data_IF_111459496005
#
_entry.id   IF_111459496005
#
_cell.length_a   1.000
_cell.length_b   1.000
_cell.length_c   1.000
_cell.angle_alpha   90.00
_cell.angle_beta   90.00
_cell.angle_gamma   90.00
#
_symmetry.space_group_name_H-M   'P 1'
#
loop_
_entity.id
_entity.type
_entity.pdbx_description
1 polymer ?
#
# COMPACT_ATOMS: atom_id res chain seq x y z
N UNK A 1 -31.50 7.30 6.50
CA UNK A 1 -29.66 7.29 6.25
C UNK A 1 -29.53 7.20 5.18
N UNK A 2 -28.51 7.89 4.64
CA UNK A 2 -27.79 8.00 3.52
C UNK A 2 -27.64 5.97 3.32
N UNK A 3 -27.31 5.53 1.74
CA UNK A 3 -26.69 4.79 1.55
C UNK A 3 -25.51 4.32 1.30
N UNK A 4 -25.22 3.22 0.82
CA UNK A 4 -23.35 3.43 1.19
C UNK A 4 -22.93 4.73 -0.16
N UNK A 5 -21.97 4.79 -0.20
CA UNK A 5 -20.91 5.90 -1.09
C UNK A 5 -20.56 5.43 -2.45
N UNK A 6 -20.99 6.09 -3.14
CA UNK A 6 -20.49 6.13 -4.98
C UNK A 6 -19.36 5.84 -5.18
N UNK A 7 -18.66 5.03 -6.07
CA UNK A 7 -17.50 5.34 -6.80
C UNK A 7 -17.84 7.10 -7.56
N UNK A 8 -16.40 8.03 -7.71
CA UNK A 8 -16.40 9.16 -7.95
C UNK A 8 -15.17 8.96 -9.02
N UNK A 9 -15.55 9.22 -10.72
CA UNK A 9 -14.95 9.86 -11.55
C UNK A 9 -13.44 10.37 -11.56
N UNK A 10 -13.67 10.84 -10.39
CA UNK A 10 -12.12 11.79 -10.33
C UNK A 10 -11.44 10.60 -9.44
N UNK A 11 -11.70 9.84 -9.15
CA UNK A 11 -10.61 8.44 -8.61
C UNK A 11 -10.72 7.68 -9.65
N UNK A 12 -11.94 7.33 -10.48
CA UNK A 12 -10.98 6.21 -11.77
C UNK A 12 -9.74 6.23 -12.10
N UNK A 13 -9.19 4.69 -12.30
CA UNK A 13 -8.27 4.85 -12.80
C UNK A 13 -7.07 5.28 -12.36
N UNK A 14 -7.20 5.73 -10.90
CA UNK A 14 -5.80 6.07 -9.76
C UNK A 14 -5.49 5.41 -8.71
N UNK A 15 -6.37 4.08 -9.02
CA UNK A 15 -5.71 3.04 -7.97
C UNK A 15 -5.73 1.65 -8.94
N UNK A 16 -4.94 0.96 -7.93
CA UNK A 16 -4.82 -0.38 -8.94
C UNK A 16 -4.23 -1.39 -7.72
N UNK A 17 -4.59 -2.99 -7.96
CA UNK A 17 -4.01 -3.90 -7.13
C UNK A 17 -2.66 -4.43 -8.11
N UNK A 18 -1.77 -4.52 -6.85
CA UNK A 18 -0.35 -5.21 -7.79
C UNK A 18 -0.47 -6.77 -8.90
N UNK A 19 0.67 -6.98 -9.00
CA UNK A 19 0.44 -7.79 -10.07
C UNK A 19 0.04 -9.58 -9.30
N UNK A 20 -0.66 -9.99 -9.60
CA UNK A 20 -0.31 -11.80 -9.24
C UNK A 20 0.17 -12.47 -10.03
N UNK A 21 2.00 -12.86 -9.16
CA UNK A 21 2.41 -13.64 -10.30
C UNK A 21 2.19 -15.18 -9.90
N UNK A 22 1.68 -15.87 -8.84
CA UNK A 22 1.12 -16.90 -8.74
C UNK A 22 2.25 -17.86 -9.35
N UNK A 23 3.66 -18.38 -8.42
CA UNK A 23 4.22 -19.07 -8.87
C UNK A 23 5.81 -18.44 -7.89
N UNK A 24 6.00 -19.38 -7.20
CA UNK A 24 7.37 -18.94 -6.61
C UNK A 24 8.61 -19.02 -7.49
N UNK A 25 8.69 -20.35 -8.60
CA UNK A 25 9.91 -19.83 -9.41
C UNK A 25 9.48 -18.62 -10.55
N UNK A 26 8.84 -17.45 -10.93
CA UNK A 26 9.46 -16.28 -11.16
C UNK A 26 10.09 -15.63 -10.21
N UNK A 27 10.30 -15.47 -9.10
CA UNK A 27 11.38 -14.92 -8.12
C UNK A 27 12.29 -15.23 -8.00
N UNK A 28 13.31 -14.43 -7.56
CA UNK A 28 14.65 -14.24 -7.64
C UNK A 28 15.34 -13.80 -6.63
N UNK A 29 16.45 -14.30 -5.67
CA UNK A 29 17.56 -13.28 -5.08
C UNK A 29 18.03 -11.99 -5.59
N UNK A 30 18.08 -10.68 -5.42
CA UNK A 30 18.82 -9.74 -5.75
C UNK A 30 20.52 -10.52 -6.19
N UNK A 31 20.71 -11.27 -5.59
CA UNK A 31 22.10 -11.72 -6.09
C UNK A 31 22.01 -12.71 -7.28
N UNK A 32 20.75 -13.23 -7.36
CA UNK A 32 20.39 -14.37 -8.54
C UNK A 32 20.42 -13.31 -9.77
N UNK A 33 19.52 -12.48 -9.75
CA UNK A 33 19.00 -11.46 -10.97
C UNK A 33 20.53 -10.97 -11.30
N UNK A 34 21.53 -9.97 -10.39
CA UNK A 34 22.78 -9.96 -10.90
C UNK A 34 23.41 -10.27 -11.64
N UNK A 35 23.65 -11.77 -10.91
CA UNK A 35 24.21 -12.89 -11.95
C UNK A 35 23.81 -12.96 -13.53
N UNK A 36 22.43 -13.09 -13.42
CA UNK A 36 21.36 -13.36 -14.84
C UNK A 36 21.96 -11.74 -15.74
N UNK A 37 22.29 -10.66 -14.86
CA UNK A 37 22.16 -9.65 -15.69
C UNK A 37 23.67 -9.38 -16.09
N UNK A 38 24.53 -9.59 -15.57
CA UNK A 38 26.02 -9.59 -15.86
C UNK A 38 25.88 -10.98 -17.19
N UNK A 39 25.52 -12.07 -17.32
CA UNK A 39 25.73 -12.75 -18.02
C UNK A 39 25.07 -12.56 -19.26
N UNK A 40 23.93 -11.59 -19.29
CA UNK A 40 23.43 -10.90 -20.83
C UNK A 40 22.70 -9.52 -20.37
N UNK A 41 23.32 -8.58 -20.77
CA UNK A 41 22.87 -7.55 -20.21
C UNK A 41 20.80 -7.31 -20.34
N UNK A 42 20.75 -7.58 -21.90
CA UNK A 42 19.35 -7.65 -22.34
C UNK A 42 18.47 -8.26 -20.72
N UNK A 43 18.61 -8.80 -20.09
CA UNK A 43 17.89 -9.44 -19.14
C UNK A 43 16.89 -8.98 -17.99
N UNK A 44 17.98 -7.47 -17.73
CA UNK A 44 16.85 -5.96 -17.55
C UNK A 44 15.87 -5.70 -17.66
N UNK A 45 15.34 -6.02 -19.35
CA UNK A 45 14.08 -5.92 -20.18
C UNK A 45 12.82 -6.50 -19.25
N UNK A 46 13.69 -7.80 -18.79
CA UNK A 46 12.26 -8.93 -17.74
C UNK A 46 12.83 -9.12 -16.45
N UNK A 47 14.13 -9.16 -15.84
CA UNK A 47 14.04 -8.09 -14.72
C UNK A 47 13.54 -7.24 -14.19
N UNK A 48 12.99 -7.15 -13.01
CA UNK A 48 12.68 -6.45 -11.98
C UNK A 48 13.11 -6.33 -10.26
N UNK A 49 13.37 -5.39 -9.71
CA UNK A 49 12.22 -5.67 -8.07
C UNK A 49 11.62 -5.94 -8.44
N UNK A 50 10.80 -6.72 -6.75
CA UNK A 50 9.75 -6.84 -6.83
C UNK A 50 9.47 -6.69 -5.12
N UNK A 51 8.54 -5.44 -4.74
CA UNK A 51 8.70 -5.17 -3.82
C UNK A 51 6.71 -5.98 -3.58
N UNK A 52 6.76 -6.54 -2.09
CA UNK A 52 5.70 -6.46 -1.00
C UNK A 52 5.26 -6.16 -0.18
N UNK A 53 4.15 -6.77 0.81
CA UNK A 53 4.29 -5.90 1.94
C UNK A 53 4.75 -6.25 2.93
N UNK A 54 5.58 -7.09 2.97
CA UNK A 54 6.72 -7.49 4.42
C UNK A 54 7.53 -6.16 4.09
N UNK A 55 8.58 -6.04 2.79
CA UNK A 55 9.16 -5.21 2.68
C UNK A 55 8.89 -3.78 3.28
N UNK A 56 7.75 -3.39 2.80
CA UNK A 56 6.73 -1.95 3.00
C UNK A 56 6.55 -1.52 4.61
N UNK A 57 7.09 -2.86 5.16
CA UNK A 57 6.47 -2.59 6.61
C UNK A 57 7.32 -3.15 7.64
N UNK A 58 8.26 -3.40 6.98
CA UNK A 58 9.51 -4.36 7.72
C UNK A 58 11.04 -3.30 7.85
N UNK A 59 11.27 -3.40 6.59
CA UNK A 59 12.07 -2.63 5.62
C UNK A 59 12.32 -1.53 5.82
N UNK A 60 13.54 -0.67 6.92
CA UNK A 60 13.69 0.86 6.85
C UNK A 60 13.76 1.53 6.02
N UNK A 61 14.27 1.33 4.67
CA UNK A 61 14.33 2.21 3.46
C UNK A 61 13.23 1.41 2.48
N UNK A 62 12.84 0.70 2.76
CA UNK A 62 10.99 0.44 2.35
C UNK A 62 11.87 -0.18 0.72
N UNK A 63 12.60 -1.28 0.93
CA UNK A 63 13.07 -1.42 -0.59
C UNK A 63 12.86 -2.68 -0.64
N UNK A 64 12.51 -3.04 -1.98
CA UNK A 64 12.42 -4.51 -2.70
C UNK A 64 13.59 -5.67 -1.70
N UNK A 65 13.63 -6.90 -1.56
CA UNK A 65 14.37 -7.76 -0.80
C UNK A 65 14.20 -8.85 -1.55
N UNK A 66 13.86 -8.28 -2.75
CA UNK A 66 13.48 -9.74 -4.29
C UNK A 66 13.01 -9.23 -5.21
N UNK A 67 14.03 -10.21 -6.51
CA UNK A 67 13.39 -9.90 -8.09
C UNK A 67 12.69 -10.46 -8.59
N UNK A 68 12.27 -10.30 -9.51
CA UNK A 68 10.80 -11.15 -10.72
C UNK A 68 11.43 -11.24 -11.97
N UNK A 69 10.92 -12.37 -12.49
CA UNK A 69 11.15 -12.67 -13.74
C UNK A 69 9.95 -11.86 -14.57
N UNK A 70 9.46 -11.06 -15.00
CA UNK A 70 8.33 -10.16 -15.99
C UNK A 70 8.52 -10.69 -17.65
N UNK A 71 7.62 -11.66 -18.15
CA UNK A 71 7.69 -11.27 -19.95
C UNK A 71 6.37 -11.04 -19.83
N UNK A 72 5.69 -9.96 -19.27
CA UNK A 72 4.51 -9.78 -19.50
C UNK A 72 3.51 -10.31 -20.09
N UNK A 73 3.44 -9.85 -21.31
CA UNK A 73 1.91 -10.78 -22.06
C UNK A 73 2.88 -11.05 -23.52
N UNK A 74 4.18 -11.49 -23.84
CA UNK A 74 4.68 -11.60 -24.58
C UNK A 74 3.97 -13.22 -24.84
N UNK A 75 4.57 -13.46 -26.10
CA UNK A 75 4.31 -14.59 -26.74
C UNK A 75 5.27 -15.47 -26.15
N UNK A 76 5.22 -16.88 -26.84
CA UNK A 76 6.30 -18.35 -25.50
C UNK A 76 7.33 -17.80 -26.35
N UNK A 77 7.87 -17.57 -27.83
CA UNK A 77 8.77 -17.22 -28.85
C UNK A 77 9.57 -15.98 -28.29
N UNK A 78 8.98 -15.12 -27.86
CA UNK A 78 9.54 -13.88 -27.72
C UNK A 78 10.14 -13.90 -26.12
N UNK A 79 9.57 -14.97 -25.70
CA UNK A 79 10.16 -15.20 -24.22
C UNK A 79 11.07 -15.81 -24.11
N UNK A 80 11.73 -16.96 -24.83
CA UNK A 80 12.46 -17.64 -25.14
C UNK A 80 13.68 -17.16 -25.96
N UNK A 81 13.41 -15.91 -26.36
CA UNK A 81 14.75 -15.37 -26.54
C UNK A 81 15.77 -14.64 -25.66
N UNK A 82 15.09 -14.69 -24.11
CA UNK A 82 15.57 -14.89 -23.08
C UNK A 82 16.15 -16.13 -22.35
N UNK A 83 17.16 -16.91 -23.09
CA UNK A 83 17.33 -17.98 -22.25
C UNK A 83 17.20 -18.23 -21.29
N UNK A 84 18.13 -17.39 -20.26
CA UNK A 84 18.65 -17.59 -19.04
C UNK A 84 17.22 -17.39 -18.23
N UNK A 85 16.68 -16.28 -18.06
CA UNK A 85 15.47 -16.05 -17.40
C UNK A 85 13.83 -17.58 -17.97
N UNK A 86 14.05 -17.35 -19.40
CA UNK A 86 13.02 -18.31 -19.47
C UNK A 86 13.28 -20.17 -19.08
N UNK A 87 14.70 -20.14 -18.68
CA UNK A 87 15.18 -21.80 -18.73
C UNK A 87 14.23 -22.32 -16.95
N UNK A 88 14.65 -20.59 -16.26
CA UNK A 88 13.93 -20.61 -14.68
C UNK A 88 12.79 -20.61 -14.48
N UNK A 89 11.76 -20.10 -15.19
CA UNK A 89 10.53 -20.20 -15.12
C UNK A 89 10.12 -21.51 -16.03
N UNK A 90 10.59 -22.23 -16.50
CA UNK A 90 10.92 -23.37 -17.75
C UNK A 90 10.80 -24.62 -16.32
N UNK A 91 11.79 -24.43 -15.55
CA UNK A 91 12.24 -25.60 -14.82
C UNK A 91 10.99 -25.51 -13.35
N UNK A 92 11.05 -24.25 -13.11
CA UNK A 92 10.75 -23.87 -11.43
C UNK A 92 8.39 -23.71 -11.80
N UNK A 93 8.24 -23.15 -13.12
CA UNK A 93 6.94 -22.84 -13.22
C UNK A 93 6.38 -23.90 -13.66
N UNK A 94 6.45 -24.33 -14.88
CA UNK A 94 5.91 -24.93 -16.03
C UNK A 94 5.32 -26.53 -15.24
N UNK A 95 5.82 -27.51 -14.14
CA UNK A 95 5.59 -28.32 -13.62
C UNK A 95 4.49 -27.90 -12.53
N UNK A 96 4.80 -26.83 -11.95
CA UNK A 96 3.80 -26.66 -10.68
C UNK A 96 2.56 -26.46 -11.65
N UNK A 97 2.55 -25.22 -12.80
CA UNK A 97 1.71 -25.14 -13.22
C UNK A 97 0.79 -26.45 -14.10
N UNK A 98 1.55 -26.83 -14.75
CA UNK A 98 0.72 -27.75 -15.90
C UNK A 98 0.89 -29.37 -14.85
N UNK A 99 0.55 -29.08 -13.46
CA UNK A 99 0.44 -30.64 -12.87
C UNK A 99 -1.20 -31.10 -12.91
N UNK A 100 -1.15 -32.14 -12.48
CA UNK A 100 -2.50 -32.92 -12.82
C UNK A 100 -3.60 -32.78 -12.14
N UNK A 101 -4.94 -32.97 -11.98
CA UNK A 101 -5.56 -32.72 -10.95
C UNK A 101 -6.09 -33.95 -9.82
N UNK A 102 -5.90 -34.10 -8.76
CA UNK A 102 -6.04 -35.47 -7.97
C UNK A 102 -7.65 -35.88 -7.56
N UNK A 103 -7.70 -36.87 -7.84
CA UNK A 103 -8.85 -37.79 -7.64
C UNK A 103 -9.14 -37.42 -6.25
N UNK A 104 -10.25 -38.15 -5.74
CA UNK A 104 -10.76 -38.52 -4.23
C UNK A 104 -9.59 -39.05 -3.48
N UNK A 105 -8.92 -40.22 -4.37
CA UNK A 105 -8.35 -41.01 -3.56
C UNK A 105 -6.66 -40.83 -3.22
N UNK A 106 -6.53 -39.52 -4.36
CA UNK A 106 -5.08 -38.83 -4.46
C UNK A 106 -4.14 -39.14 -5.56
N UNK A 107 -4.60 -39.58 -6.90
CA UNK A 107 -4.55 -40.34 -8.32
C UNK A 107 -4.44 -39.08 -9.14
N UNK A 108 -3.61 -38.77 -9.85
CA UNK A 108 -3.66 -37.94 -11.07
C UNK A 108 -4.37 -38.30 -11.92
N UNK A 109 -5.33 -37.31 -12.26
CA UNK A 109 -6.07 -37.37 -13.49
C UNK A 109 -5.69 -36.53 -14.52
N UNK A 110 -4.60 -37.58 -15.12
CA UNK A 110 -3.78 -37.43 -16.20
C UNK A 110 -4.88 -36.62 -17.32
N UNK A 111 -4.59 -35.95 -18.00
CA UNK A 111 -5.35 -35.11 -18.82
C UNK A 111 -6.06 -34.02 -18.62
N UNK A 112 -6.44 -33.29 -17.52
CA UNK A 112 -6.74 -32.43 -16.79
C UNK A 112 -6.00 -32.14 -15.74
N UNK A 113 -5.80 -30.61 -15.80
CA UNK A 113 -4.86 -29.67 -15.57
C UNK A 113 -5.86 -29.25 -13.94
N UNK A 114 -4.83 -29.24 -12.80
CA UNK A 114 -5.12 -29.00 -11.11
C UNK A 114 -5.49 -27.65 -11.32
N UNK A 115 -4.58 -26.81 -12.28
CA UNK A 115 -4.86 -25.18 -12.24
C UNK A 115 -6.00 -24.53 -13.37
N UNK A 116 -6.89 -24.21 -13.46
CA UNK A 116 -7.86 -23.09 -14.29
C UNK A 116 -7.14 -22.46 -15.84
N UNK A 117 -7.68 -22.80 -16.45
CA UNK A 117 -7.12 -22.10 -18.24
C UNK A 117 -6.98 -20.78 -17.79
N UNK A 118 -5.85 -19.62 -17.98
CA UNK A 118 -4.72 -19.84 -19.35
C UNK A 118 -3.49 -21.15 -18.47
N UNK A 119 -3.81 -20.35 -17.15
CA UNK A 119 -2.24 -20.49 -16.13
C UNK A 119 -1.41 -22.00 -17.12
N UNK A 120 -1.68 -23.09 -17.07
CA UNK A 120 -1.43 -24.26 -18.00
C UNK A 120 -0.37 -23.83 -19.15
N UNK A 121 -1.39 -23.29 -19.88
CA UNK A 121 -1.06 -23.44 -21.34
C UNK A 121 -0.11 -22.02 -21.31
N UNK A 122 -0.56 -20.78 -20.50
CA UNK A 122 0.50 -19.35 -20.71
C UNK A 122 1.27 -19.40 -18.85
N UNK A 123 1.99 -20.48 -18.48
CA UNK A 123 2.77 -21.22 -17.79
C UNK A 123 3.89 -20.29 -17.38
N UNK A 124 4.38 -19.66 -18.73
CA UNK A 124 5.39 -18.11 -18.88
C UNK A 124 5.09 -17.06 -18.34
N UNK A 125 3.72 -16.57 -18.17
CA UNK A 125 2.84 -15.63 -17.52
C UNK A 125 2.65 -15.55 -16.26
N UNK A 126 2.39 -14.15 -15.78
CA UNK A 126 1.65 -14.18 -14.17
C UNK A 126 0.16 -14.33 -14.66
N UNK A 127 -0.51 -14.49 -13.21
CA UNK A 127 -1.89 -14.62 -13.16
C UNK A 127 -2.09 -13.88 -13.41
N UNK A 128 -2.29 -12.80 -12.76
CA UNK A 128 -2.84 -11.44 -13.54
C UNK A 128 -1.73 -10.30 -13.87
N UNK A 129 -1.10 -10.01 -15.03
CA UNK A 129 -0.30 -8.61 -15.37
C UNK A 129 -0.61 -7.29 -14.81
N UNK A 130 -2.06 -7.22 -14.79
CA UNK A 130 -2.29 -5.51 -14.58
C UNK A 130 -1.55 -4.82 -15.94
N UNK A 131 -1.52 -4.85 -16.97
CA UNK A 131 -1.42 -3.66 -17.92
C UNK A 131 -1.90 -2.29 -17.54
N UNK A 132 -3.16 -1.79 -16.82
CA UNK A 132 -3.55 -1.14 -17.22
C UNK A 132 -2.56 -0.38 -16.28
N UNK A 133 -2.04 -1.18 -14.90
CA UNK A 133 -1.62 -0.34 -13.81
C UNK A 133 0.06 0.02 -14.19
N UNK A 134 0.82 -0.41 -15.01
CA UNK A 134 2.24 -0.40 -15.61
C UNK A 134 2.09 1.05 -16.78
N UNK A 135 1.13 0.26 -17.59
CA UNK A 135 0.85 1.64 -18.66
C UNK A 135 0.33 2.74 -17.99
N UNK A 136 0.10 3.10 -16.62
CA UNK A 136 -0.36 3.85 -15.94
C UNK A 136 0.50 5.16 -15.13
N UNK A 137 1.58 3.86 -14.37
CA UNK A 137 2.84 4.25 -13.71
C UNK A 137 3.57 4.55 -14.69
N UNK A 138 4.12 4.09 -15.39
CA UNK A 138 5.43 4.61 -16.64
C UNK A 138 5.24 5.85 -16.77
N UNK A 139 4.36 6.94 -16.37
CA UNK A 139 4.35 8.22 -16.83
C UNK A 139 4.77 8.77 -15.60
N UNK A 140 5.14 8.56 -14.90
CA UNK A 140 5.34 8.97 -13.79
C UNK A 140 6.82 8.51 -12.62
N UNK A 141 7.68 9.08 -11.96
CA UNK A 141 8.77 8.53 -11.18
C UNK A 141 8.49 8.00 -10.26
N UNK A 142 7.62 8.14 -9.06
CA UNK A 142 6.92 7.44 -8.09
C UNK A 142 5.55 7.52 -8.25
N UNK A 143 5.11 6.61 -7.44
CA UNK A 143 3.64 6.07 -6.69
C UNK A 143 3.21 6.05 -5.37
N UNK A 144 2.53 6.37 -5.12
CA UNK A 144 1.97 5.88 -3.32
C UNK A 144 1.69 4.63 -3.23
N UNK A 145 2.17 3.54 -2.39
CA UNK A 145 2.11 2.58 -2.09
C UNK A 145 1.60 2.23 -0.80
N UNK A 146 0.14 1.48 -0.53
CA UNK A 146 -0.12 1.06 0.51
C UNK A 146 -0.36 -0.64 0.62
N UNK A 147 -0.05 -1.47 1.69
CA UNK A 147 -0.59 -2.40 2.20
C UNK A 147 -1.76 -3.22 2.14
N UNK A 148 -2.57 -3.85 1.24
CA UNK A 148 -3.46 -4.45 1.48
C UNK A 148 -4.41 -4.58 3.09
N UNK A 149 -3.46 -5.57 3.21
CA UNK A 149 -3.90 -5.97 4.85
C UNK A 149 -2.91 -5.60 5.45
N UNK A 150 -3.03 -4.46 6.49
CA UNK A 150 -1.94 -4.04 7.25
C UNK A 150 -2.80 -3.65 9.01
N UNK A 151 -1.77 -3.75 10.09
CA UNK A 151 -2.78 -3.06 11.00
C UNK A 151 -2.50 -1.59 10.83
N UNK A 152 -1.77 -0.86 9.89
CA UNK A 152 -1.43 0.54 9.65
C UNK A 152 -1.55 0.69 8.96
N UNK A 153 -2.58 1.51 8.37
CA UNK A 153 -2.64 1.68 7.19
C UNK A 153 -2.09 3.31 6.33
N UNK A 154 -0.88 3.18 6.39
CA UNK A 154 0.38 3.82 5.94
C UNK A 154 0.26 3.57 4.54
N UNK A 155 0.64 5.02 3.86
CA UNK A 155 1.11 4.77 2.45
C UNK A 155 2.68 5.61 2.78
N UNK A 156 3.24 4.79 1.73
CA UNK A 156 4.63 5.64 1.21
C UNK A 156 4.84 5.49 -0.47
N UNK A 157 5.73 6.50 -0.59
CA UNK A 157 6.36 6.75 -2.11
C UNK A 157 7.52 5.89 -2.60
N UNK A 158 7.18 5.09 -3.98
CA UNK A 158 7.88 4.17 -4.04
C UNK A 158 8.24 4.58 -5.68
N UNK A 159 9.63 3.76 -6.04
CA UNK A 159 9.84 4.49 -7.94
C UNK A 159 9.06 3.15 -8.61
N UNK A 160 8.69 3.49 -9.84
CA UNK A 160 7.47 3.43 -10.57
C UNK A 160 8.30 2.04 -11.21
N UNK A 161 9.18 1.75 -11.54
CA UNK A 161 10.29 0.57 -12.35
C UNK A 161 10.49 -0.65 -11.46
N UNK A 162 9.35 -1.28 -11.02
CA UNK A 162 9.32 -2.28 -9.62
C UNK A 162 7.59 -2.73 -10.00
N UNK A 163 8.01 -4.04 -10.19
CA UNK A 163 6.74 -5.13 -9.67
C UNK A 163 6.27 -5.05 -8.26
N UNK A 164 5.33 -4.55 -8.48
CA UNK A 164 4.28 -4.95 -6.90
C UNK A 164 3.31 -5.73 -6.85
N UNK A 165 3.46 -6.36 -5.88
CA UNK A 165 2.86 -7.46 -5.04
C UNK A 165 1.45 -6.96 -5.20
N UNK A 166 0.74 -8.19 -5.62
CA UNK A 166 -1.14 -8.27 -5.69
C UNK A 166 -1.89 -8.09 -4.26
N UNK A 167 -0.56 -7.90 -2.70
CA UNK A 167 -0.97 -7.47 -1.70
C UNK A 167 -1.05 -6.01 -1.34
N UNK A 168 -0.39 -5.51 -2.26
CA UNK A 168 -0.51 -3.87 -2.34
C UNK A 168 -1.06 -3.45 -3.44
N UNK A 169 -1.94 -1.81 -2.70
CA UNK A 169 -2.60 -0.69 -3.46
C UNK A 169 -1.83 -0.49 -3.65
N UNK A 170 -1.49 0.13 -5.28
CA UNK A 170 -0.82 0.90 -6.13
C UNK A 170 -1.93 2.46 -6.64
N UNK A 171 -1.21 3.95 -5.95
CA UNK A 171 -1.76 4.77 -6.21
C UNK A 171 -1.24 5.84 -7.04
N UNK A 172 -1.53 6.42 -8.04
CA UNK A 172 -1.67 7.90 -8.84
C UNK A 172 -1.69 9.01 -8.03
N UNK A 173 -1.36 9.67 -7.70
CA UNK A 173 -1.10 11.02 -7.41
C UNK A 173 -0.54 12.07 -8.29
N UNK A 174 -1.47 13.68 -7.84
CA UNK A 174 -0.98 14.35 -9.13
C UNK A 174 -0.04 15.35 -8.32
N UNK A 175 -0.44 15.79 -6.59
CA UNK A 175 0.34 16.55 -6.26
C UNK A 175 0.38 15.85 -4.34
N UNK A 176 1.21 16.35 -3.65
CA UNK A 176 1.96 16.10 -2.40
C UNK A 176 0.67 16.25 -1.25
N UNK A 177 -0.33 17.26 -2.03
CA UNK A 177 -1.30 17.41 -1.00
C UNK A 177 -2.24 15.89 -0.90
N UNK A 178 -2.46 15.32 -1.98
CA UNK A 178 -2.79 14.08 -1.89
C UNK A 178 -2.36 12.98 -0.69
N UNK A 179 -0.91 13.15 -0.95
CA UNK A 179 -0.54 11.88 -0.04
C UNK A 179 -0.72 12.66 1.72
N UNK A 180 -0.55 14.12 1.72
CA UNK A 180 -1.43 14.39 2.88
C UNK A 180 -3.05 14.32 3.44
N UNK A 181 -3.36 14.13 2.83
CA UNK A 181 -5.46 13.76 2.88
C UNK A 181 -4.98 12.10 2.91
N UNK A 182 -4.59 11.30 1.82
CA UNK A 182 -4.34 10.19 1.88
C UNK A 182 -3.99 9.56 3.45
N UNK A 183 -2.76 9.97 4.03
CA UNK A 183 -2.13 10.13 5.15
C UNK A 183 -2.78 10.52 6.59
N UNK A 184 -4.05 11.16 6.59
CA UNK A 184 -4.94 11.70 7.41
C UNK A 184 -5.71 10.81 8.41
N UNK A 185 -5.45 11.39 9.25
CA UNK A 185 -7.19 10.55 9.97
C UNK A 185 -8.73 10.41 9.57
N UNK A 186 -8.59 11.58 8.55
CA UNK A 186 -10.09 11.57 7.79
C UNK A 186 -10.06 10.22 6.89
N UNK A 187 -9.08 10.06 6.13
CA UNK A 187 -8.96 9.41 5.13
C UNK A 187 -9.17 7.99 6.09
N UNK A 188 -8.12 7.36 7.45
CA UNK A 188 -8.23 6.54 7.48
C UNK A 188 -9.25 6.23 8.63
N UNK A 189 -10.40 6.95 8.98
CA UNK A 189 -11.86 6.50 9.32
C UNK A 189 -12.62 6.34 7.96
N UNK A 190 -12.16 6.78 7.17
CA UNK A 190 -13.01 6.06 5.83
C UNK A 190 -12.67 4.81 5.52
N UNK A 191 -11.44 4.96 5.24
CA UNK A 191 -10.93 3.26 5.20
C UNK A 191 -11.36 2.44 5.99
N UNK A 192 -11.71 2.35 7.21
CA UNK A 192 -12.06 1.41 8.46
C UNK A 192 -13.70 1.50 8.49
N UNK A 193 -14.59 2.12 7.56
CA UNK A 193 -16.08 2.25 7.38
C UNK A 193 -16.14 1.48 5.99
N UNK A 194 -15.47 1.67 5.10
CA UNK A 194 -16.29 1.37 3.81
C UNK A 194 -14.91 0.10 3.41
N UNK A 195 -13.86 -0.33 4.24
CA UNK A 195 -12.74 -1.36 3.36
C UNK A 195 -13.14 -2.82 4.63
N UNK A 196 -13.10 -3.93 4.11
CA UNK A 196 -12.95 -5.31 4.89
C UNK A 196 -11.98 -5.41 6.10
N UNK A 197 -11.75 -6.53 6.77
CA UNK A 197 -11.27 -6.62 7.67
C UNK A 197 -10.73 -7.85 7.90
N UNK A 198 -9.17 -8.10 8.25
CA UNK A 198 -8.86 -10.18 8.50
C UNK A 198 -8.91 -9.96 10.07
N UNK A 199 -9.89 -10.49 10.79
CA UNK A 199 -10.14 -10.74 11.72
C UNK A 199 -10.79 -9.70 12.06
N UNK A 200 -10.35 -9.22 13.82
CA UNK A 200 -10.59 -8.00 14.45
C UNK A 200 -10.04 -6.43 14.31
N UNK A 201 -8.40 -6.95 13.94
CA UNK A 201 -7.43 -6.00 14.34
C UNK A 201 -6.80 -5.85 12.79
N UNK A 202 -7.16 -6.02 11.77
CA UNK A 202 -6.32 -5.61 10.64
C UNK A 202 -7.33 -5.17 9.65
N UNK A 203 -7.50 -3.73 8.98
CA UNK A 203 -7.82 -3.64 7.64
C UNK A 203 -7.67 -4.11 6.02
N UNK A 204 -7.87 -4.69 5.62
CA UNK A 204 -7.91 -5.11 4.39
C UNK A 204 -8.42 -4.07 3.38
N UNK A 205 -7.37 -2.98 3.13
CA UNK A 205 -7.79 -1.96 2.20
C UNK A 205 -8.67 -2.24 1.07
N UNK A 206 -9.37 -1.45 0.74
CA UNK A 206 -10.13 -1.59 -0.52
C UNK A 206 -10.01 -0.60 -1.69
N UNK A 207 -9.39 -0.74 -2.87
CA UNK A 207 -9.20 0.19 -4.00
C UNK A 207 -10.36 0.44 -4.67
N UNK A 208 -11.36 -0.40 -4.37
CA UNK A 208 -12.68 -0.13 -5.07
C UNK A 208 -13.97 0.68 -3.89
N UNK A 209 -13.76 -0.20 -2.87
CA UNK A 209 -15.17 0.33 -1.46
C UNK A 209 -14.47 1.76 -0.71
N UNK A 210 -12.86 2.01 -0.67
CA UNK A 210 -12.30 3.04 0.13
C UNK A 210 -11.94 3.74 -0.97
N UNK A 211 -11.31 3.62 -1.90
CA UNK A 211 -10.19 4.79 -2.67
C UNK A 211 -11.19 5.45 -3.47
N UNK A 212 -11.80 4.67 -4.43
CA UNK A 212 -12.62 4.73 -5.81
C UNK A 212 -13.98 6.07 -5.16
N UNK A 213 -14.34 5.46 -3.91
CA UNK A 213 -15.43 6.37 -3.20
C UNK A 213 -15.31 7.30 -2.61
N UNK A 214 -13.96 7.47 -1.82
CA UNK A 214 -13.71 8.45 -1.68
C UNK A 214 -13.06 10.14 -2.01
N UNK A 215 -14.49 10.89 -1.03
CA UNK A 215 -14.56 12.29 -2.13
C UNK A 215 -13.62 13.31 -1.49
N UNK A 216 -12.38 13.19 -2.14
CA UNK A 216 -11.10 14.57 -2.01
C UNK A 216 -11.73 15.76 -1.65
N UNK A 217 -11.07 16.66 -0.88
CA UNK A 217 -11.33 18.42 -0.80
C UNK A 217 -11.52 18.75 -2.43
N UNK A 218 -12.19 19.60 -2.78
CA UNK A 218 -12.31 20.51 -4.01
C UNK A 218 -10.97 21.35 -4.00
N UNK A 219 -10.62 21.46 -3.12
CA UNK A 219 -9.48 23.14 -2.90
C UNK A 219 -8.40 22.11 -2.51
N UNK A 220 -7.56 20.74 -3.21
CA UNK A 220 -6.61 20.22 -2.78
C UNK A 220 -4.97 20.96 -3.11
N UNK A 221 -5.37 21.84 -4.02
CA UNK A 221 -3.51 22.60 -4.49
C UNK A 221 -3.58 23.63 -2.86
N UNK A 222 -3.05 22.93 -1.65
CA UNK A 222 -2.69 23.79 -0.96
C UNK A 222 -1.41 23.78 0.18
N UNK A 223 -0.31 25.03 -0.46
CA UNK A 223 0.29 25.25 -0.33
C UNK A 223 1.19 24.47 1.33
N UNK A 224 0.00 24.96 2.03
CA UNK A 224 0.26 24.03 3.76
C UNK A 224 0.47 23.18 4.05
N UNK A 225 -0.69 22.37 3.54
CA UNK A 225 -1.10 20.56 3.42
C UNK A 225 0.49 20.09 2.45
N UNK A 226 0.38 20.67 1.63
CA UNK A 226 1.88 20.08 0.98
C UNK A 226 3.28 19.93 1.70
N UNK A 227 3.32 21.07 2.26
CA UNK A 227 4.67 21.52 2.97
C UNK A 227 4.79 20.74 4.43
N UNK A 228 3.69 20.78 5.06
CA UNK A 228 3.35 19.79 6.01
C UNK A 228 3.64 18.42 6.03
N UNK A 229 3.06 17.85 5.10
CA UNK A 229 2.83 16.53 4.54
C UNK A 229 4.21 16.01 4.19
N UNK A 230 4.85 16.88 3.23
CA UNK A 230 6.33 16.85 3.13
C UNK A 230 7.48 16.59 4.28
N UNK A 231 7.35 17.23 5.35
CA UNK A 231 7.88 17.15 6.44
C UNK A 231 7.67 16.22 6.79
N UNK A 232 6.12 15.58 7.32
CA UNK A 232 5.69 14.29 8.42
C UNK A 232 6.32 13.43 7.26
N UNK A 233 6.39 13.03 5.74
CA UNK A 233 7.17 11.81 5.50
C UNK A 233 8.25 12.03 5.48
N UNK A 234 9.41 12.98 4.79
CA UNK A 234 10.85 13.39 5.54
C UNK A 234 10.86 12.88 7.21
N UNK A 235 10.61 13.26 8.19
CA UNK A 235 10.74 12.74 9.27
C UNK A 235 10.39 11.51 9.76
N UNK A 236 9.21 10.74 9.10
CA UNK A 236 8.78 9.84 9.41
C UNK A 236 10.44 8.45 8.63
N UNK A 237 10.54 8.80 7.14
CA UNK A 237 11.77 8.38 6.80
C UNK A 237 13.14 8.20 7.52
N UNK A 238 13.15 9.85 7.96
CA UNK A 238 14.20 9.55 9.22
C UNK A 238 14.13 8.86 9.86
N UNK A 239 13.15 8.76 10.74
CA UNK A 239 12.90 8.15 12.38
C UNK A 239 13.48 6.34 11.93
N UNK A 240 12.53 6.03 10.64
CA UNK A 240 12.70 4.72 10.04
C UNK A 240 14.10 4.34 10.10
N UNK A 241 14.96 4.97 9.23
CA UNK A 241 16.28 4.67 8.87
C UNK A 241 17.48 5.20 10.02
N UNK A 242 17.00 6.32 11.31
CA UNK A 242 17.97 6.15 12.12
C UNK A 242 17.83 5.29 13.37
N UNK A 243 16.59 4.79 13.38
CA UNK A 243 16.45 3.63 14.37
C UNK A 243 16.32 2.21 13.86
N UNK A 244 16.57 2.18 12.76
CA UNK A 244 15.93 0.70 11.87
C UNK A 244 14.79 0.05 12.18
N UNK A 245 13.85 0.71 11.75
CA UNK A 245 12.52 0.73 12.36
C UNK A 245 11.81 0.51 10.95
N UNK A 246 10.94 -0.39 10.60
CA UNK A 246 9.53 -0.98 10.04
C UNK A 246 9.04 0.10 10.18
N UNK A 247 7.97 0.18 9.10
CA UNK A 247 6.71 1.31 9.22
C UNK A 247 5.84 0.40 10.75
N UNK A 248 5.31 -0.56 10.39
CA UNK A 248 4.72 -1.55 11.96
C UNK A 248 5.21 -1.01 12.89
N UNK A 249 7.07 -1.02 13.49
CA UNK A 249 7.24 -0.97 14.70
C UNK A 249 7.36 0.86 14.95
N UNK A 250 7.31 1.71 14.15
CA UNK A 250 7.10 2.72 14.17
C UNK A 250 6.08 3.21 14.67
N UNK A 251 4.92 2.75 14.48
CA UNK A 251 3.21 2.93 14.18
C UNK A 251 2.87 2.49 15.56
N UNK A 252 3.66 1.36 15.80
CA UNK A 252 3.32 0.68 17.23
C UNK A 252 3.53 2.16 18.32
N UNK A 253 4.42 2.83 18.12
CA UNK A 253 5.11 3.58 19.29
C UNK A 253 4.61 4.55 18.71
N UNK A 254 4.16 5.25 17.46
CA UNK A 254 3.47 6.34 17.26
C UNK A 254 2.15 6.27 17.88
N UNK A 255 1.06 4.94 18.14
CA UNK A 255 0.18 4.71 19.22
C UNK A 255 0.69 4.49 20.71
N UNK A 256 1.77 4.67 21.20
CA UNK A 256 2.42 4.32 22.25
C UNK A 256 2.21 5.06 23.70
N UNK A 257 1.16 5.63 24.47
CA UNK A 257 0.68 6.67 25.21
C UNK A 257 1.80 6.60 26.43
N UNK A 258 3.03 5.98 25.97
CA UNK A 258 3.86 5.74 27.23
C UNK A 258 4.92 6.56 26.79
N UNK A 259 5.08 6.89 25.42
CA UNK A 259 5.93 7.70 25.19
C UNK A 259 6.96 8.71 25.58
N UNK A 260 6.07 9.66 26.24
CA UNK A 260 6.63 10.69 26.56
C UNK A 260 7.03 9.82 28.19
N UNK A 261 6.58 9.15 29.42
CA UNK A 261 7.19 8.69 30.24
C UNK A 261 8.50 8.19 29.76
N UNK A 262 8.26 7.18 28.95
CA UNK A 262 9.58 6.35 28.67
C UNK A 262 11.09 7.61 28.12
N UNK A 263 10.59 8.72 27.28
CA UNK A 263 11.31 9.67 27.13
C UNK A 263 11.91 10.12 28.46
N UNK A 264 11.32 10.48 29.31
CA UNK A 264 11.88 11.21 30.84
C UNK A 264 13.00 10.30 31.28
N UNK A 265 12.88 9.18 31.20
CA UNK A 265 13.56 7.89 32.30
C UNK A 265 15.19 8.60 32.10
N UNK A 266 15.42 8.80 33.51
CA UNK A 266 17.29 9.11 33.82
C UNK A 266 17.69 8.14 33.89
N UNK A 267 17.15 6.74 33.60
CA UNK A 267 18.01 5.38 33.69
C UNK A 267 17.09 4.35 33.09
N UNK A 268 17.71 3.50 32.11
CA UNK A 268 16.75 2.10 31.58
C UNK A 268 17.66 1.09 32.58
N UNK A 269 16.10 0.56 33.33
CA UNK A 269 16.64 -0.40 34.32
C UNK A 269 17.42 -1.38 33.96
N UNK A 270 18.50 -2.02 34.31
CA UNK A 270 19.26 -3.33 33.51
C UNK A 270 17.87 -4.20 34.15
N UNK A 271 16.87 -4.76 35.10
CA UNK A 271 16.20 -5.81 35.24
C UNK A 271 14.89 -5.91 33.98
N UNK A 272 15.30 -6.50 33.41
CA UNK A 272 13.92 -6.55 32.18
C UNK A 272 12.67 -6.99 32.81
N UNK A 273 12.52 -7.45 33.92
CA UNK A 273 11.25 -8.32 33.95
C UNK A 273 10.70 -7.45 34.77
N UNK A 274 11.16 -6.21 35.46
CA UNK A 274 10.81 -5.10 36.52
C UNK A 274 9.96 -3.95 35.12
N UNK A 275 11.21 -3.72 34.33
CA UNK A 275 10.61 -2.79 33.45
C UNK A 275 9.26 -3.18 32.40
N UNK A 276 9.56 -4.58 32.07
CA UNK A 276 8.33 -5.08 31.38
C UNK A 276 6.68 -4.95 32.42
N UNK A 277 6.95 -5.46 33.44
CA UNK A 277 5.58 -5.18 34.60
C UNK A 277 5.26 -3.78 34.50
N UNK A 278 6.45 -2.73 34.40
CA UNK A 278 5.58 -1.50 34.82
C UNK A 278 5.13 -1.05 33.37
N UNK A 279 6.32 -0.85 32.28
CA UNK A 279 6.10 -0.48 31.09
C UNK A 279 5.89 -1.12 30.25
N UNK A 280 5.50 -2.76 30.00
CA UNK A 280 4.98 -3.74 29.13
C UNK A 280 5.86 -4.35 28.57
N UNK A 281 5.61 -4.95 27.76
CA UNK A 281 6.43 -5.38 27.12
C UNK A 281 6.88 -5.69 25.84
N UNK A 282 5.82 -4.55 25.10
CA UNK A 282 6.24 -3.85 23.68
C UNK A 282 7.38 -2.93 23.81
N UNK A 283 6.91 -2.21 25.19
CA UNK A 283 8.16 -0.94 25.59
C UNK A 283 9.52 -1.19 25.55
N UNK A 284 9.61 -2.49 26.34
CA UNK A 284 11.07 -3.23 26.59
C UNK A 284 11.41 -3.92 25.27
N UNK A 285 10.67 -4.13 24.33
CA UNK A 285 11.05 -4.49 23.10
C UNK A 285 11.60 -3.40 22.09
N UNK A 286 11.12 -2.41 22.20
CA UNK A 286 11.26 -1.17 21.53
C UNK A 286 12.77 -0.49 22.19
N UNK A 287 12.54 -0.77 23.71
CA UNK A 287 13.96 -0.03 23.80
C UNK A 287 15.43 -0.92 23.39
N UNK A 288 15.16 -2.05 23.45
CA UNK A 288 16.28 -3.46 23.14
C UNK A 288 16.55 -3.45 21.48
N UNK A 289 15.44 -2.51 21.15
CA UNK A 289 15.66 -2.89 19.52
C UNK A 289 16.56 -1.81 19.17
N UNK A 290 16.28 -0.37 19.93
CA UNK A 290 16.99 0.88 19.77
C UNK A 290 18.41 0.70 20.37
N UNK A 291 18.65 -0.22 21.34
CA UNK A 291 20.15 -0.35 21.90
C UNK A 291 20.36 -1.09 21.15
N UNK A 292 20.24 -2.08 20.47
CA UNK A 292 20.85 -3.10 19.40
C UNK A 292 21.28 -2.53 18.06
N UNK A 293 20.06 -1.74 17.41
CA UNK A 293 19.77 -1.42 15.83
C UNK A 293 19.78 -0.20 15.78
N UNK A 294 19.94 0.89 16.47
CA UNK A 294 19.77 2.64 16.74
C UNK A 294 21.28 2.81 16.10
N UNK A 295 21.35 3.71 15.07
CA UNK A 295 22.48 4.54 14.44
C UNK A 295 22.63 5.58 15.58
N UNK A 296 23.59 5.88 16.68
CA UNK A 296 23.52 6.94 17.11
C UNK A 296 22.70 7.80 17.48
N UNK A 297 21.29 7.45 17.60
CA UNK A 297 20.15 7.87 18.35
C UNK A 297 19.68 7.63 19.80
N UNK A 298 20.04 8.24 20.62
CA UNK A 298 19.53 7.86 21.83
C UNK A 298 18.20 7.88 21.88
N UNK A 299 17.85 6.77 23.34
CA UNK A 299 16.61 6.58 23.41
C UNK A 299 15.38 8.31 23.38
N UNK A 300 16.18 8.84 23.57
CA UNK A 300 15.51 10.08 23.74
C UNK A 300 15.10 10.88 23.05
N UNK A 301 15.84 10.68 21.85
CA UNK A 301 15.93 11.68 20.54
C UNK A 301 15.16 10.91 19.88
N UNK A 302 14.50 9.04 20.07
CA UNK A 302 14.17 8.45 19.08
C UNK A 302 12.12 8.38 19.57
N UNK A 303 12.53 9.10 20.72
CA UNK A 303 10.72 9.23 21.42
C UNK A 303 10.72 10.76 21.28
N UNK A 304 11.17 11.49 21.28
CA UNK A 304 11.14 12.86 20.98
C UNK A 304 10.82 13.31 18.99
N UNK A 305 11.75 12.17 18.39
CA UNK A 305 11.28 12.26 16.91
C UNK A 305 9.64 11.60 16.85
N UNK A 306 9.20 10.65 17.00
CA UNK A 306 7.96 10.43 17.13
C UNK A 306 7.37 10.85 17.56
N UNK A 307 7.42 11.50 18.82
CA UNK A 307 6.28 12.75 19.17
C UNK A 307 6.16 14.10 18.25
N UNK A 308 7.24 14.88 17.78
CA UNK A 308 7.15 15.56 16.33
C UNK A 308 6.33 14.93 15.76
N UNK A 309 6.84 13.89 15.15
CA UNK A 309 5.91 12.91 14.27
C UNK A 309 4.02 13.15 14.03
N UNK A 310 4.41 12.85 15.32
CA UNK A 310 2.81 13.46 16.05
C UNK A 310 2.03 14.54 16.07
N UNK A 311 3.03 15.74 16.32
CA UNK A 311 2.64 16.86 16.10
C UNK A 311 2.24 17.27 14.19
N UNK A 312 3.14 16.34 13.56
CA UNK A 312 3.08 17.11 12.14
C UNK A 312 1.59 16.15 11.93
N UNK A 313 1.31 15.23 12.39
CA UNK A 313 0.06 14.33 11.89
C UNK A 313 -1.00 15.50 12.22
N UNK A 314 -0.54 15.92 13.63
CA UNK A 314 -1.76 16.97 14.11
C UNK A 314 -2.39 18.02 13.07
N UNK A 315 -1.09 18.43 12.52
CA UNK A 315 -1.13 19.48 11.24
C UNK A 315 -1.63 19.26 10.37
N UNK A 316 -1.14 17.81 9.94
CA UNK A 316 -1.97 17.51 8.99
C UNK A 316 -3.29 17.38 8.79
N UNK A 317 -3.82 16.55 9.97
CA UNK A 317 -5.24 16.53 10.18
C UNK A 317 -6.37 17.91 10.37
N UNK A 318 -5.54 18.95 10.49
CA UNK A 318 -6.01 20.36 10.54
C UNK A 318 -6.14 20.91 9.02
N UNK A 319 -4.88 20.60 8.42
CA UNK A 319 -4.58 21.34 7.12
C UNK A 319 -5.86 20.73 6.12
N UNK A 320 -6.14 19.18 6.28
CA UNK A 320 -6.78 18.67 5.21
C UNK A 320 -8.07 19.08 5.54
N UNK A 321 -8.51 19.25 7.16
CA UNK A 321 -9.70 19.65 7.59
C UNK A 321 -9.90 20.85 7.06
N UNK A 322 -9.20 21.74 6.77
CA UNK A 322 -9.26 23.60 6.44
C UNK A 322 -9.86 23.18 4.97
N UNK A 323 -8.74 22.17 4.22
CA UNK A 323 -9.30 22.15 2.93
C UNK A 323 -10.24 21.63 2.49
N UNK A 324 -11.38 21.31 3.08
CA UNK A 324 -12.63 20.84 3.25
C UNK A 324 -13.69 21.56 3.58
N UNK A 325 -13.14 22.97 4.12
CA UNK A 325 -14.10 24.00 4.29
C UNK A 325 -14.67 23.99 5.93
N UNK A 326 -13.85 22.54 6.82
CA UNK A 326 -14.63 22.23 8.16
C UNK A 326 -14.09 22.61 9.64
N UNK A 327 -13.06 23.47 9.39
CA UNK A 327 -12.41 24.23 10.80
C UNK A 327 -13.93 24.69 11.98
N UNK A 328 -14.84 24.09 11.76
CA UNK A 328 -15.75 24.54 12.95
C UNK A 328 -15.75 22.98 13.72
N UNK A 329 -14.89 22.13 12.89
CA UNK A 329 -14.84 20.24 13.77
C UNK A 329 -13.48 20.60 14.53
N UNK A 330 -13.64 20.88 15.88
CA UNK A 330 -12.30 20.44 16.91
C UNK A 330 -12.16 19.03 17.08
N UNK A 331 -11.15 18.55 16.50
CA UNK A 331 -10.57 17.43 16.17
C UNK A 331 -10.27 16.77 17.80
N UNK A 332 -9.70 17.79 18.68
CA UNK A 332 -9.24 16.96 19.80
C UNK A 332 -7.92 15.99 19.76
N UNK A 333 -7.21 15.94 19.33
CA UNK A 333 -6.13 14.97 19.43
C UNK A 333 -5.43 14.21 20.71
N UNK A 334 -5.73 13.40 20.85
CA UNK A 334 -5.43 12.14 22.46
C UNK A 334 -5.34 11.12 22.12
N UNK A 335 -5.14 10.02 22.49
CA UNK A 335 -5.61 8.77 23.26
C UNK A 335 -6.90 8.35 23.30
N UNK A 336 -6.89 7.67 21.92
CA UNK A 336 -8.77 7.13 22.25
C UNK A 336 -8.83 5.79 22.04
N UNK A 337 -10.11 5.52 22.69
CA UNK A 337 -10.27 3.90 22.17
C UNK A 337 -11.13 3.96 21.16
N UNK A 338 -10.96 2.83 20.16
CA UNK A 338 -11.49 2.81 18.74
C UNK A 338 -11.92 1.32 18.82
N UNK A 339 -13.38 1.27 18.91
CA UNK A 339 -13.82 0.51 19.50
C UNK A 339 -15.04 -1.02 18.70
N UNK A 340 -14.37 -0.85 17.33
CA UNK A 340 -14.00 -1.79 16.19
C UNK A 340 -12.39 -2.44 16.18
N UNK A 341 -11.64 -2.29 17.41
CA UNK A 341 -10.37 -3.11 17.47
C UNK A 341 -10.74 -4.03 18.55
N UNK A 342 -9.67 -4.91 18.73
CA UNK A 342 -9.74 -6.18 20.07
C UNK A 342 -9.36 -4.99 21.27
N UNK A 343 -9.61 -5.51 22.26
CA UNK A 343 -9.61 -4.84 23.90
C UNK A 343 -8.13 -4.77 24.07
N UNK A 344 -7.14 -5.38 23.80
CA UNK A 344 -5.65 -5.57 23.64
C UNK A 344 -5.39 -4.38 23.09
N UNK A 345 -5.78 -3.41 21.95
CA UNK A 345 -5.23 -2.70 20.59
C UNK A 345 -5.76 -1.55 20.74
N UNK A 346 -7.04 -1.57 21.13
CA UNK A 346 -7.81 -0.33 21.01
C UNK A 346 -7.62 1.09 21.23
N UNK A 347 -6.61 1.15 21.89
CA UNK A 347 -6.40 2.37 22.14
C UNK A 347 -5.61 3.12 20.77
N UNK A 348 -5.63 4.34 20.57
CA UNK A 348 -4.86 4.50 19.12
C UNK A 348 -4.90 6.05 19.93
N UNK A 349 -3.48 6.97 19.63
CA UNK A 349 -3.41 8.46 19.23
C UNK A 349 -4.06 8.60 17.70
N UNK A 350 -5.47 9.07 17.80
CA UNK A 350 -6.11 9.83 17.10
C UNK A 350 -7.23 10.89 17.22
N UNK A 351 -7.82 11.08 16.44
CA UNK A 351 -9.21 12.34 17.22
C UNK A 351 -10.40 11.95 17.66
N UNK A 352 -11.06 12.84 18.79
CA UNK A 352 -12.10 12.62 19.54
C UNK A 352 -13.30 11.94 19.07
N UNK A 353 -13.95 11.15 19.67
CA UNK A 353 -15.16 10.07 18.86
C UNK A 353 -16.17 11.18 18.14
N UNK A 354 -16.67 11.86 18.91
CA UNK A 354 -17.26 13.00 18.05
C UNK A 354 -16.86 13.69 16.97
N UNK A 355 -16.14 14.43 16.90
CA UNK A 355 -15.21 14.17 15.45
C UNK A 355 -14.85 13.11 14.51
N UNK A 356 -14.64 12.30 14.75
CA UNK A 356 -14.78 10.79 14.12
C UNK A 356 -16.30 10.64 13.16
N UNK A 357 -17.63 10.76 13.97
CA UNK A 357 -18.12 10.91 13.59
C UNK A 357 -19.15 11.75 12.64
N UNK A 358 -19.09 13.49 13.21
CA UNK A 358 -19.06 14.23 12.10
C UNK A 358 -18.39 14.53 10.96
N UNK A 359 -17.53 14.08 11.06
CA UNK A 359 -16.76 13.38 10.17
C UNK A 359 -17.15 12.67 8.86
N UNK A 360 -16.85 11.67 9.56
CA UNK A 360 -17.61 10.43 8.22
C UNK A 360 -18.89 10.80 7.84
N UNK A 361 -20.04 11.12 8.72
CA UNK A 361 -21.30 11.63 8.27
C UNK A 361 -20.93 12.79 7.16
N UNK A 362 -19.67 13.94 6.84
CA UNK A 362 -19.82 14.68 6.39
C UNK A 362 -19.03 14.03 4.54
N UNK A 363 -17.94 13.55 5.13
CA UNK A 363 -17.52 12.65 3.80
C UNK A 363 -18.36 11.74 3.13
N UNK A 364 -19.25 10.97 3.83
CA UNK A 364 -20.61 10.47 3.08
C UNK A 364 -21.21 11.66 2.32
N UNK A 365 -21.90 12.60 3.06
CA UNK A 365 -22.75 13.34 2.29
C UNK A 365 -22.15 13.99 1.22
N UNK A 366 -20.88 14.43 0.82
CA UNK A 366 -19.84 14.98 0.47
C UNK A 366 -19.51 13.98 -0.93
N UNK A 367 -19.56 12.92 -1.06
CA UNK A 367 -19.75 11.54 -1.49
C UNK A 367 -21.11 11.79 -3.08
N UNK A 368 -22.19 11.62 -2.04
CA UNK A 368 -22.97 11.93 -2.47
C UNK A 368 -23.65 12.93 -3.23
N UNK A 369 -22.85 14.19 -2.58
CA UNK A 369 -23.37 15.64 -3.49
C UNK A 369 -22.52 15.09 -4.78
N UNK A 370 -21.07 14.70 -4.98
CA UNK A 370 -20.09 14.64 -5.23
C UNK A 370 -20.62 13.64 -6.66
N UNK A 371 -20.93 12.89 -6.32
CA UNK A 371 -21.87 12.06 -7.56
C UNK A 371 -23.08 12.15 -7.90
N UNK A 372 -23.75 12.87 -7.65
CA UNK A 372 -24.55 13.54 -7.76
C UNK A 372 -24.58 14.35 -9.15
N UNK A 373 -23.49 15.33 -9.20
CA UNK A 373 -22.95 16.21 -9.70
C UNK A 373 -22.53 15.74 -11.10
N UNK A 374 -21.54 14.51 -10.96
CA UNK A 374 -20.91 14.24 -11.93
C UNK A 374 -21.68 13.27 -12.93
N UNK A 375 -23.11 13.04 -12.49
CA UNK A 375 -24.51 12.27 -12.75
C UNK A 375 -24.97 13.56 -14.00
N UNK A 376 -25.30 14.50 -13.41
CA UNK A 376 -25.96 15.86 -13.90
C UNK A 376 -25.22 16.24 -15.08
N UNK A 377 -23.38 16.28 -14.72
CA UNK A 377 -22.64 16.68 -16.14
C UNK A 377 -22.38 15.73 -17.36
N UNK A 378 -23.43 14.56 -17.15
CA UNK A 378 -23.53 13.65 -18.43
C UNK A 378 -24.20 13.99 -19.23
N UNK A 379 -23.77 14.01 -20.65
CA UNK A 379 -24.31 14.54 -21.73
C UNK A 379 -25.87 13.14 -21.72
N UNK A 380 -27.19 14.10 -21.67
CA UNK A 380 -28.74 13.20 -21.34
C UNK A 380 -28.12 11.65 -22.72
N UNK A 381 -28.24 10.64 -22.05
CA UNK A 381 -28.35 9.87 -23.25
C UNK A 381 -29.37 9.44 -23.77
N UNK A 382 -29.17 10.05 -25.39
CA UNK A 382 -29.90 9.67 -26.24
C UNK A 382 -29.29 8.68 -26.65
N UNK A 383 -30.39 7.68 -27.03
CA UNK A 383 -30.38 6.22 -27.79
C UNK A 383 -29.44 6.39 -28.77
N UNK A 384 -28.32 5.63 -28.32
CA UNK A 384 -27.36 4.98 -29.72
C UNK A 384 -27.16 3.43 -29.17
N UNK A 385 -27.91 2.64 -29.67
CA UNK A 385 -27.64 0.82 -29.68
C UNK A 385 -26.02 0.80 -30.66
N UNK A 386 -24.98 0.98 -29.33
CA UNK A 386 -23.82 0.46 -30.12
C UNK A 386 -23.92 -0.67 -30.46
N UNK A 387 -24.12 -0.99 -31.86
CA UNK A 387 -23.30 -2.41 -32.22
C UNK A 387 -22.22 -2.23 -32.63
N UNK A 388 -21.34 -3.36 -31.61
CA UNK A 388 -20.01 -3.77 -31.28
C UNK A 388 -19.72 -4.43 -32.66
N UNK A 389 -18.78 -3.67 -33.71
CA UNK A 389 -18.49 -4.36 -34.80
C UNK A 389 -16.93 -4.85 -34.56
N UNK A 390 -16.85 -5.67 -34.67
CA UNK A 390 -15.15 -6.25 -34.51
C UNK A 390 -14.59 -5.51 -35.13
N UNK A 391 -13.81 -4.96 -35.00
CA UNK A 391 -12.40 -4.35 -35.75
C UNK A 391 -10.63 -4.55 -35.21
N UNK A 392 -10.37 -5.40 -36.15
CA UNK A 392 -8.74 -5.59 -35.91
C UNK A 392 -7.90 -4.56 -36.11
N UNK A 393 -7.29 -3.44 -35.48
CA UNK A 393 -6.32 -2.45 -35.39
C UNK A 393 -6.07 -2.02 -34.41
N UNK A 394 -5.46 -2.79 -33.86
CA UNK A 394 -4.00 -2.72 -32.93
C UNK A 394 -2.73 -3.83 -32.84
N UNK A 395 -2.38 -3.01 -34.34
CA UNK A 395 -1.05 -3.54 -34.70
C UNK A 395 -0.37 -2.46 -35.44
N UNK A 396 0.21 -1.36 -35.43
CA UNK A 396 0.73 -0.52 -35.55
C UNK A 396 1.37 1.16 -34.71
N UNK A 397 1.69 0.66 -33.68
CA UNK A 397 2.66 2.15 -33.19
C UNK A 397 4.21 1.88 -32.65
N UNK A 398 4.98 1.12 -33.22
CA UNK A 398 5.90 0.95 -32.95
C UNK A 398 6.64 0.78 -34.19
N UNK A 399 6.86 1.29 -35.39
CA UNK A 399 8.00 1.64 -36.39
C UNK A 399 8.41 2.93 -36.37
N UNK A 400 10.14 2.88 -36.09
CA UNK A 400 10.75 4.42 -36.20
C UNK A 400 11.25 4.95 -34.90
N UNK A 401 12.04 4.22 -34.05
CA UNK A 401 13.33 4.83 -34.05
C UNK A 401 14.46 3.99 -32.94
#
# INVERSE_FOLDING_TARGET
MLGNPYPLKQNAGKSFIGSYVLGMGFVLSPEEAEVLITKDPRNKDVLFPYLNGEDLNNDPEQKPSRWVINFFDWTEEKARTYPDCFEIVERLVKPERQRWKLDENGNEIVGTYALRKPLPQKWWIYGEKRPALYETISKVDQVMVVPLVSKYTSFDLVPTKIVYMHKLAVILFENFSEFGVLSSTLHNIWCWKNSSTLGAGTLNYSTTDCFETFPFPITLNNKELETVSRKYNSLRKKIMCDNRLGMTKLYNQFHNDRLLEISNLAHFPSNGKEFEKIYGKENFSFLKHLCKYSNNTSIKDACRDILELRELYCKIDISVLNAYGWSDISLKHDFYEVDYLPENDRVRFTIHPNARKEILRRLLLLNHEQYSKEQESLPSKQNRRIKIKNDQSFIDLFSDV
#
